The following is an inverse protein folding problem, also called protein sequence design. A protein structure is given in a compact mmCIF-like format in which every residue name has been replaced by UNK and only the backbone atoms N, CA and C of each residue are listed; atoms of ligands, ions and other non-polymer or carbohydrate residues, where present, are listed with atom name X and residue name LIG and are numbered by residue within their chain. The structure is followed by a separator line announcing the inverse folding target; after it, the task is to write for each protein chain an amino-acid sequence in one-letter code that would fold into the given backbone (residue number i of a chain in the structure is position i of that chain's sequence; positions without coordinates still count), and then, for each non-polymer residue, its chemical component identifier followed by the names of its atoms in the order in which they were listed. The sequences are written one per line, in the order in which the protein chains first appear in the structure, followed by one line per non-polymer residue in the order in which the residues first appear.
data_IF_292656586780
#
_entry.id   IF_292656586780
#
_cell.length_a   1.000
_cell.length_b   1.000
_cell.length_c   1.000
_cell.angle_alpha   90.00
_cell.angle_beta   90.00
_cell.angle_gamma   90.00
#
_symmetry.space_group_name_H-M   'P 1'
#
loop_
_entity.id
_entity.type
_entity.pdbx_description
1 polymer ?
#
# COMPACT_ATOMS: atom_id res chain seq x y z
N UNK A 1 -58.28 -18.75 24.43
CA UNK A 1 -58.36 -19.24 23.53
C UNK A 1 -57.57 -19.13 22.08
N UNK A 2 -56.49 -20.26 22.06
CA UNK A 2 -56.89 -21.81 22.20
C UNK A 2 -55.66 -22.81 21.37
N UNK A 3 -55.46 -23.81 22.43
CA UNK A 3 -54.34 -24.52 21.90
C UNK A 3 -54.39 -25.38 20.55
N UNK A 4 -52.86 -24.81 20.53
CA UNK A 4 -53.03 -26.33 19.27
C UNK A 4 -51.49 -26.85 19.86
N UNK A 5 -51.29 -28.41 19.53
CA UNK A 5 -50.59 -29.52 20.22
C UNK A 5 -49.38 -29.34 18.82
N UNK A 6 -48.23 -29.44 19.57
CA UNK A 6 -47.21 -30.41 18.81
C UNK A 6 -47.32 -31.12 18.24
N UNK A 7 -47.49 -31.93 17.02
CA UNK A 7 -47.39 -33.43 16.75
C UNK A 7 -45.98 -33.54 16.07
N UNK A 8 -44.78 -34.73 16.77
CA UNK A 8 -44.08 -35.52 15.93
C UNK A 8 -44.56 -36.15 14.59
N UNK A 9 -43.79 -35.61 13.23
CA UNK A 9 -43.53 -36.38 12.31
C UNK A 9 -42.14 -36.71 11.94
N UNK A 10 -41.75 -38.18 12.05
CA UNK A 10 -40.31 -38.90 11.82
C UNK A 10 -40.75 -39.06 10.63
N UNK A 11 -40.14 -38.71 9.50
CA UNK A 11 -40.03 -38.95 8.03
C UNK A 11 -39.00 -39.86 8.31
N UNK A 12 -38.69 -41.33 7.94
CA UNK A 12 -37.84 -41.78 7.33
C UNK A 12 -36.68 -41.92 6.74
N UNK A 13 -35.65 -41.53 6.39
CA UNK A 13 -34.63 -41.94 5.46
C UNK A 13 -34.29 -42.91 4.53
N UNK A 14 -35.14 -42.67 3.07
CA UNK A 14 -34.87 -43.39 1.96
C UNK A 14 -33.95 -43.45 1.45
N UNK A 15 -32.96 -44.91 0.97
CA UNK A 15 -31.77 -45.00 0.71
C UNK A 15 -31.40 -44.14 -0.63
N UNK A 16 -30.40 -42.85 -0.33
CA UNK A 16 -29.68 -42.38 -1.29
C UNK A 16 -29.22 -43.27 -2.65
N UNK A 17 -30.28 -42.86 -3.79
CA UNK A 17 -29.40 -43.90 -5.27
C UNK A 17 -28.27 -43.00 -5.80
N UNK A 18 -27.46 -43.84 -5.03
CA UNK A 18 -25.63 -43.65 -5.85
C UNK A 18 -25.85 -43.61 -7.82
N UNK A 19 -26.12 -42.36 -7.40
CA UNK A 19 -25.60 -41.82 -8.98
C UNK A 19 -24.11 -41.25 -9.07
N UNK A 20 -23.20 -42.41 -9.64
CA UNK A 20 -22.15 -42.10 -10.02
C UNK A 20 -21.97 -40.87 -10.75
N UNK A 21 -20.82 -39.95 -9.95
CA UNK A 21 -20.75 -38.31 -11.00
C UNK A 21 -20.08 -38.77 -12.18
N UNK A 22 -21.14 -38.51 -13.15
CA UNK A 22 -20.09 -38.55 -14.91
C UNK A 22 -19.14 -37.26 -14.86
N UNK A 23 -17.95 -37.39 -15.31
CA UNK A 23 -16.99 -36.68 -15.55
C UNK A 23 -18.00 -35.36 -16.11
N UNK A 24 -17.40 -33.96 -14.88
CA UNK A 24 -18.27 -32.87 -14.82
C UNK A 24 -17.24 -32.04 -16.33
N UNK A 25 -18.40 -31.38 -16.79
CA UNK A 25 -17.36 -31.14 -18.06
C UNK A 25 -16.56 -29.87 -17.22
N UNK A 26 -15.27 -29.18 -18.11
CA UNK A 26 -13.99 -28.49 -17.58
C UNK A 26 -15.01 -27.01 -17.41
N UNK A 27 -14.88 -27.00 -16.13
CA UNK A 27 -15.59 -25.78 -15.21
C UNK A 27 -14.21 -24.76 -15.41
N UNK A 28 -14.80 -23.31 -15.79
CA UNK A 28 -14.01 -22.79 -15.51
C UNK A 28 -13.51 -22.11 -13.82
N UNK A 29 -12.33 -22.10 -13.06
CA UNK A 29 -12.60 -21.63 -11.64
C UNK A 29 -11.44 -20.70 -11.43
N UNK A 30 -12.02 -19.32 -11.34
CA UNK A 30 -11.58 -17.91 -10.77
C UNK A 30 -11.23 -18.27 -9.64
N UNK A 31 -10.25 -17.67 -8.97
CA UNK A 31 -10.03 -17.51 -7.27
C UNK A 31 -8.75 -16.69 -7.03
N UNK A 32 -8.91 -16.32 -5.84
CA UNK A 32 -7.66 -14.73 -5.36
C UNK A 32 -7.10 -15.94 -4.24
N UNK A 33 -5.90 -15.81 -4.16
CA UNK A 33 -5.05 -16.43 -3.43
C UNK A 33 -4.67 -15.32 -2.68
N UNK A 34 -4.51 -15.28 -1.49
CA UNK A 34 -4.20 -14.58 -0.49
C UNK A 34 -3.86 -14.97 1.52
N UNK A 35 -3.04 -14.34 1.84
CA UNK A 35 -2.33 -14.44 3.45
C UNK A 35 -1.05 -15.82 3.45
N UNK A 36 -0.89 -16.17 2.46
CA UNK A 36 0.44 -17.18 1.89
C UNK A 36 1.88 -16.75 1.90
N UNK A 37 2.72 -16.94 2.26
CA UNK A 37 3.83 -16.22 2.13
C UNK A 37 4.57 -15.88 1.23
N UNK A 38 5.26 -15.01 0.91
CA UNK A 38 5.47 -14.30 -0.88
C UNK A 38 6.86 -15.21 -1.23
N UNK A 39 7.33 -16.14 -0.55
CA UNK A 39 8.01 -17.27 -0.97
C UNK A 39 7.33 -18.73 -1.01
N UNK A 40 6.29 -18.92 -0.65
CA UNK A 40 5.34 -20.23 -0.61
C UNK A 40 4.52 -19.91 -2.08
N UNK A 41 3.97 -18.83 -2.36
CA UNK A 41 3.36 -18.04 -3.46
C UNK A 41 4.02 -18.25 -4.99
N UNK A 42 5.43 -17.72 -4.54
CA UNK A 42 6.11 -17.28 -5.98
C UNK A 42 6.64 -19.22 -5.87
N UNK A 43 6.47 -19.91 -5.07
CA UNK A 43 6.90 -21.51 -5.45
C UNK A 43 5.64 -22.29 -5.71
N UNK A 44 4.79 -21.87 -5.11
CA UNK A 44 3.33 -22.37 -5.92
C UNK A 44 2.91 -21.86 -7.38
N UNK A 45 3.16 -20.70 -7.69
CA UNK A 45 2.65 -20.20 -9.38
C UNK A 45 3.99 -21.08 -10.04
N UNK A 46 5.20 -20.63 -9.97
CA UNK A 46 6.17 -21.20 -10.41
C UNK A 46 5.84 -22.78 -10.52
N UNK A 47 5.99 -23.85 -9.42
CA UNK A 47 5.75 -25.11 -9.32
C UNK A 47 4.41 -25.77 -10.85
N UNK A 48 3.30 -24.63 -10.51
CA UNK A 48 1.74 -24.71 -11.73
C UNK A 48 2.37 -24.65 -12.87
N UNK A 49 3.58 -23.93 -13.50
CA UNK A 49 3.99 -24.10 -14.61
C UNK A 49 4.75 -25.01 -15.22
N UNK A 50 4.94 -26.27 -14.39
CA UNK A 50 5.86 -27.20 -14.27
C UNK A 50 5.46 -28.26 -13.81
N UNK A 51 4.39 -28.89 -13.55
CA UNK A 51 3.51 -29.16 -13.08
C UNK A 51 1.98 -29.87 -13.39
N UNK A 52 2.34 -31.41 -13.29
CA UNK A 52 0.68 -31.67 -13.98
C UNK A 52 -0.82 -30.91 -12.65
N UNK A 53 -0.32 -30.44 -11.50
CA UNK A 53 -0.90 -30.56 -10.25
C UNK A 53 -1.86 -28.58 -10.74
N UNK A 54 -2.30 -29.28 -10.18
CA UNK A 54 -3.29 -27.41 -10.14
C UNK A 54 -2.62 -26.77 -8.95
N UNK A 55 -2.90 -25.34 -9.02
CA UNK A 55 -2.55 -24.43 -8.36
C UNK A 55 -2.99 -24.58 -6.47
N UNK A 56 -4.52 -25.07 -6.63
CA UNK A 56 -5.09 -25.34 -5.32
C UNK A 56 -4.07 -27.03 -4.55
N UNK A 57 -4.03 -27.71 -5.84
CA UNK A 57 -3.23 -29.07 -5.52
C UNK A 57 -2.04 -28.43 -5.06
N UNK A 58 -1.00 -28.02 -5.55
CA UNK A 58 0.20 -27.23 -5.40
C UNK A 58 0.09 -26.73 -4.04
N UNK A 59 -0.76 -25.57 -3.47
CA UNK A 59 -0.52 -24.99 -2.47
C UNK A 59 -1.26 -25.83 -1.38
N UNK A 60 -1.72 -27.02 -1.37
CA UNK A 60 -1.95 -28.15 -0.23
C UNK A 60 -0.97 -28.96 0.33
N UNK A 61 0.30 -29.03 -0.71
CA UNK A 61 1.53 -29.91 -0.74
C UNK A 61 2.91 -29.39 -0.41
N UNK A 62 2.65 -27.30 -0.06
CA UNK A 62 3.60 -26.46 0.31
C UNK A 62 3.77 -26.30 1.46
N UNK A 63 4.98 -26.72 2.09
CA UNK A 63 5.32 -26.02 3.34
C UNK A 63 7.05 -25.34 2.94
N UNK A 64 7.36 -24.50 3.53
CA UNK A 64 7.91 -23.66 4.10
C UNK A 64 9.45 -24.29 3.42
N UNK A 65 10.03 -25.92 4.18
CA UNK A 65 11.04 -26.25 3.95
C UNK A 65 11.04 -26.70 2.55
N UNK A 66 9.77 -27.28 1.72
CA UNK A 66 9.88 -27.41 0.41
C UNK A 66 10.01 -26.38 -0.82
N UNK A 67 9.55 -25.25 -0.10
CA UNK A 67 9.25 -23.66 -0.82
C UNK A 67 10.84 -23.85 -1.15
N UNK A 68 11.70 -23.66 0.34
CA UNK A 68 13.22 -23.14 0.38
C UNK A 68 14.10 -23.72 -0.76
N UNK A 69 13.99 -25.28 -0.50
CA UNK A 69 14.80 -26.74 -1.27
C UNK A 69 14.73 -25.77 -2.87
N UNK A 70 13.40 -25.28 -3.11
CA UNK A 70 13.01 -25.06 -4.41
C UNK A 70 13.63 -23.75 -5.12
N UNK A 71 13.79 -22.76 -3.90
CA UNK A 71 14.10 -21.59 -4.36
C UNK A 71 15.87 -21.68 -4.45
N UNK A 72 16.65 -22.60 -3.80
CA UNK A 72 17.93 -22.97 -3.90
C UNK A 72 17.89 -23.59 -4.76
N UNK A 73 17.45 -24.37 -5.54
CA UNK A 73 17.64 -25.33 -6.70
C UNK A 73 17.11 -24.42 -7.80
N UNK A 74 16.11 -23.86 -7.99
CA UNK A 74 15.45 -23.00 -9.56
C UNK A 74 16.07 -21.71 -9.28
N UNK A 75 15.77 -21.16 -8.25
CA UNK A 75 16.11 -19.39 -8.50
C UNK A 75 17.50 -19.54 -8.20
N UNK A 76 18.43 -20.33 -7.28
CA UNK A 76 19.98 -19.89 -7.31
C UNK A 76 20.89 -20.48 -8.09
N UNK A 77 20.69 -21.70 -8.56
CA UNK A 77 20.91 -22.55 -9.21
C UNK A 77 21.10 -22.45 -10.76
N UNK A 78 19.66 -22.80 -11.49
CA UNK A 78 19.26 -22.18 -12.43
C UNK A 78 19.12 -20.72 -12.93
N UNK A 79 19.01 -19.97 -12.11
CA UNK A 79 19.25 -18.90 -12.67
C UNK A 79 17.94 -18.28 -13.07
N UNK A 80 16.72 -18.80 -12.75
CA UNK A 80 15.10 -18.47 -12.80
C UNK A 80 14.78 -17.57 -12.17
N UNK A 81 14.98 -15.88 -12.48
CA UNK A 81 15.26 -14.69 -11.43
C UNK A 81 13.35 -14.97 -11.91
N UNK A 82 12.61 -14.66 -12.62
CA UNK A 82 11.35 -14.38 -12.99
C UNK A 82 10.68 -15.29 -12.03
N UNK A 83 11.21 -16.31 -11.09
CA UNK A 83 10.38 -16.36 -10.02
C UNK A 83 9.69 -15.75 -8.85
N UNK A 84 11.51 -14.78 -8.69
CA UNK A 84 10.93 -13.30 -7.83
C UNK A 84 9.95 -12.31 -7.80
N UNK A 85 9.92 -12.18 -9.56
CA UNK A 85 8.64 -11.63 -9.46
C UNK A 85 7.41 -11.91 -9.31
N UNK A 86 6.82 -13.07 -8.49
CA UNK A 86 5.90 -13.77 -8.06
C UNK A 86 5.84 -13.59 -6.86
N UNK A 87 6.77 -12.86 -5.82
CA UNK A 87 6.73 -12.73 -4.56
C UNK A 87 6.63 -11.14 -3.93
N UNK A 88 5.78 -10.32 -3.68
CA UNK A 88 5.25 -9.57 -3.24
C UNK A 88 5.52 -9.24 -2.00
N UNK A 89 6.16 -7.89 -0.93
CA UNK A 89 6.08 -7.88 0.27
C UNK A 89 5.78 -6.31 0.02
N UNK A 90 5.01 -5.68 1.16
CA UNK A 90 4.53 -4.75 1.00
C UNK A 90 5.66 -4.24 2.32
N UNK A 91 6.09 -2.96 2.30
CA UNK A 91 7.01 -2.04 2.78
C UNK A 91 6.74 -0.82 3.62
N UNK A 92 6.84 -0.50 4.98
CA UNK A 92 6.59 0.54 5.39
C UNK A 92 8.10 1.24 5.51
N UNK A 93 8.05 2.16 5.23
CA UNK A 93 9.68 3.20 4.99
C UNK A 93 9.39 4.52 5.40
N UNK A 94 9.31 4.96 6.80
CA UNK A 94 9.36 5.96 8.14
C UNK A 94 10.66 6.75 7.71
N UNK A 95 10.71 7.75 8.42
CA UNK A 95 11.66 8.86 9.17
C UNK A 95 12.56 8.97 7.60
N UNK A 96 12.06 9.24 6.29
CA UNK A 96 12.84 9.27 5.09
C UNK A 96 12.87 10.76 4.48
N UNK A 97 13.81 11.32 4.75
CA UNK A 97 13.77 12.76 3.89
C UNK A 97 13.01 12.88 2.57
N UNK A 98 11.93 13.89 2.15
CA UNK A 98 11.60 13.96 0.62
C UNK A 98 12.40 14.01 -0.36
N UNK A 99 13.65 14.02 -0.15
CA UNK A 99 14.89 13.89 -1.08
C UNK A 99 15.22 12.05 -1.54
N UNK A 100 15.20 11.48 0.09
CA UNK A 100 15.16 10.06 -0.08
C UNK A 100 14.01 9.39 -1.01
N UNK A 101 12.51 9.91 -0.02
CA UNK A 101 11.40 9.33 -0.97
C UNK A 101 11.72 9.48 -2.36
N UNK A 102 11.56 11.06 -3.02
CA UNK A 102 12.06 10.48 -4.33
C UNK A 102 13.18 9.60 -4.87
N UNK A 103 14.35 9.24 -4.21
CA UNK A 103 15.21 8.27 -4.91
C UNK A 103 14.56 6.97 -4.76
N UNK A 104 13.84 6.56 -3.94
CA UNK A 104 13.08 5.35 -3.48
C UNK A 104 12.03 5.18 -4.96
N UNK A 105 11.46 6.12 -4.87
CA UNK A 105 9.90 6.13 -5.81
C UNK A 105 10.64 6.44 -7.07
N UNK A 106 11.65 6.22 -7.77
CA UNK A 106 12.51 6.50 -9.11
C UNK A 106 12.20 5.21 -9.49
N UNK A 107 12.61 4.31 -8.55
CA UNK A 107 12.24 2.82 -9.07
C UNK A 107 10.90 2.27 -9.68
N UNK A 108 11.41 1.48 -11.13
CA UNK A 108 9.68 1.41 -11.25
C UNK A 108 9.36 0.28 -11.17
N UNK A 109 9.83 -0.57 -10.19
CA UNK A 109 9.13 -2.28 -9.94
C UNK A 109 8.50 -2.04 -8.63
N UNK A 110 8.02 -1.13 -8.08
CA UNK A 110 6.93 -0.62 -6.91
C UNK A 110 5.53 -0.66 -7.20
N UNK A 111 4.53 -0.38 -6.04
CA UNK A 111 3.50 0.37 -6.19
C UNK A 111 3.42 0.45 -5.38
N UNK A 112 2.79 1.80 -5.07
CA UNK A 112 2.50 2.13 -3.44
C UNK A 112 2.16 3.68 -3.64
N UNK A 113 2.15 4.24 -2.22
CA UNK A 113 2.09 5.78 -2.11
C UNK A 113 2.82 6.27 -0.90
N UNK A 114 3.02 7.58 -1.32
CA UNK A 114 4.17 8.39 -0.43
C UNK A 114 2.83 9.42 0.20
N UNK A 115 3.24 9.56 1.69
CA UNK A 115 2.81 11.09 2.17
C UNK A 115 2.59 12.15 1.40
N UNK A 116 1.52 12.63 1.37
CA UNK A 116 1.41 13.72 0.12
C UNK A 116 1.89 15.24 0.68
N UNK A 117 2.27 15.90 0.25
CA UNK A 117 3.02 16.74 0.33
C UNK A 117 1.67 18.48 0.01
N UNK A 118 0.21 18.11 -0.33
CA UNK A 118 -0.73 18.75 -0.28
C UNK A 118 -1.54 18.47 0.17
N UNK A 119 -1.38 17.35 1.48
CA UNK A 119 -2.53 17.36 2.35
C UNK A 119 -2.09 17.15 3.73
N UNK A 120 -0.91 16.86 4.00
CA UNK A 120 -0.40 16.42 5.48
C UNK A 120 0.87 17.97 5.47
N UNK A 121 0.51 18.06 7.09
CA UNK A 121 1.41 19.37 7.42
C UNK A 121 2.81 18.39 7.99
N UNK A 122 3.73 18.99 7.16
CA UNK A 122 4.95 18.50 7.79
C UNK A 122 5.17 19.53 8.49
N UNK A 123 5.25 20.64 8.75
CA UNK A 123 5.81 21.60 9.98
C UNK A 123 6.41 20.77 11.47
N UNK A 124 5.56 19.79 11.49
CA UNK A 124 5.92 18.72 12.95
C UNK A 124 6.24 17.68 12.82
N UNK A 125 6.93 17.11 11.34
CA UNK A 125 7.58 15.86 11.37
C UNK A 125 8.92 16.14 11.15
N UNK A 126 9.69 16.88 11.32
CA UNK A 126 10.99 17.30 11.30
C UNK A 126 12.03 17.23 10.21
N UNK A 127 13.02 17.05 10.42
CA UNK A 127 13.53 17.10 8.88
C UNK A 127 15.28 16.21 9.56
N UNK A 128 15.61 15.31 8.13
CA UNK A 128 16.77 14.52 8.64
C UNK A 128 18.06 15.69 8.03
N UNK A 129 18.96 15.23 9.08
CA UNK A 129 20.15 15.84 9.13
C UNK A 129 21.52 15.34 9.13
N UNK A 130 21.99 15.56 7.80
CA UNK A 130 23.32 14.54 7.47
C UNK A 130 24.36 14.36 8.43
N UNK A 131 25.23 13.80 8.47
CA UNK A 131 26.57 13.93 9.30
C UNK A 131 27.23 14.68 8.04
N UNK A 132 28.04 15.84 8.73
CA UNK A 132 28.84 17.08 7.91
C UNK A 132 30.40 16.75 8.19
N UNK A 133 30.51 16.38 9.47
CA UNK A 133 32.03 15.83 10.18
C UNK A 133 32.33 17.35 10.95
N UNK A 134 31.57 18.05 10.79
CA UNK A 134 32.27 19.72 11.41
C UNK A 134 30.29 20.12 11.94
N UNK A 135 30.78 20.80 13.26
CA UNK A 135 29.50 21.50 13.79
C UNK A 135 29.45 22.88 13.33
N UNK A 136 30.12 23.53 12.41
CA UNK A 136 29.83 24.82 11.57
C UNK A 136 29.04 24.44 10.53
N UNK A 137 29.41 23.21 9.60
CA UNK A 137 28.39 22.96 8.41
C UNK A 137 26.89 22.53 9.21
N UNK A 138 26.32 21.64 10.01
CA UNK A 138 26.17 21.15 10.66
C UNK A 138 24.87 22.51 10.88
N UNK A 139 25.33 23.48 12.15
CA UNK A 139 24.34 24.71 12.22
C UNK A 139 24.26 24.95 11.02
N UNK A 140 25.29 25.68 9.84
CA UNK A 140 24.69 26.16 8.93
C UNK A 140 23.25 25.70 8.06
N UNK A 141 23.85 24.11 7.87
CA UNK A 141 22.39 23.06 7.51
C UNK A 141 21.21 23.46 8.12
N UNK A 142 21.21 23.11 9.53
CA UNK A 142 19.81 23.77 10.54
C UNK A 142 19.34 24.80 10.30
N UNK A 143 19.87 25.92 10.27
CA UNK A 143 19.54 27.41 10.16
C UNK A 143 19.09 27.66 8.68
N UNK A 144 19.54 26.88 7.78
CA UNK A 144 18.88 26.97 6.41
C UNK A 144 17.59 26.57 6.44
N UNK A 145 17.35 25.50 6.90
CA UNK A 145 16.37 24.19 6.99
C UNK A 145 15.38 25.38 7.84
N UNK A 146 15.42 25.52 8.69
CA UNK A 146 14.78 26.36 10.04
C UNK A 146 14.33 27.60 9.27
N UNK A 147 15.19 28.38 8.27
CA UNK A 147 14.76 29.52 7.57
C UNK A 147 13.79 29.37 6.53
N UNK A 148 13.66 28.00 5.72
CA UNK A 148 13.44 27.79 4.90
C UNK A 148 11.75 27.34 5.41
N UNK A 149 11.58 26.70 6.43
CA UNK A 149 10.36 26.24 7.17
C UNK A 149 9.68 28.06 7.55
N UNK A 150 10.23 28.78 7.99
CA UNK A 150 9.94 30.18 8.54
C UNK A 150 9.14 31.09 7.28
N UNK A 151 10.20 30.75 6.82
CA UNK A 151 9.36 31.25 4.87
C UNK A 151 8.52 30.62 4.33
N UNK A 152 8.49 29.32 4.52
CA UNK A 152 6.84 28.51 3.90
C UNK A 152 5.69 28.52 4.70
N UNK A 153 6.14 29.13 5.98
CA UNK A 153 4.90 29.23 7.21
C UNK A 153 4.35 30.48 6.75
N UNK A 154 5.00 31.49 6.45
CA UNK A 154 4.99 33.35 6.51
C UNK A 154 3.91 33.11 4.55
N UNK A 155 4.86 32.42 3.85
CA UNK A 155 3.90 32.70 2.69
C UNK A 155 3.07 31.87 2.60
N UNK A 156 2.55 30.65 3.27
CA UNK A 156 1.32 29.65 2.94
C UNK A 156 0.26 31.01 3.85
N UNK A 157 0.25 31.76 4.89
CA UNK A 157 -0.09 32.68 5.42
C UNK A 157 -0.58 33.73 4.54
N UNK A 158 0.34 34.40 3.92
CA UNK A 158 -0.37 35.23 3.01
C UNK A 158 -1.01 35.28 2.01
N UNK A 159 -0.51 33.70 1.27
CA UNK A 159 -1.35 32.80 0.02
C UNK A 159 -2.40 32.71 0.72
N UNK A 160 -2.74 32.64 1.66
CA UNK A 160 -4.45 32.28 2.41
C UNK A 160 -4.84 33.52 2.32
N UNK A 161 -4.44 34.93 2.67
CA UNK A 161 -4.63 35.98 3.06
C UNK A 161 -5.36 36.37 1.08
N UNK A 162 -4.20 36.69 0.36
CA UNK A 162 -4.13 37.42 -1.53
C UNK A 162 -5.28 36.26 -1.64
N UNK A 163 -5.40 35.01 -1.49
CA UNK A 163 -6.22 34.12 -2.52
C UNK A 163 -7.95 34.69 -1.83
N UNK A 164 -8.12 35.02 -0.52
CA UNK A 164 -9.39 35.79 -0.03
C UNK A 164 -9.66 36.84 -0.57
N UNK A 165 -8.77 37.79 -1.17
CA UNK A 165 -9.05 38.99 -1.68
C UNK A 165 -9.43 38.96 -3.17
N UNK A 166 -8.80 37.92 -3.97
CA UNK A 166 -9.30 38.13 -5.35
C UNK A 166 -10.25 36.94 -5.90
N UNK A 167 -10.41 36.21 -4.88
CA UNK A 167 -11.57 35.18 -5.30
C UNK A 167 -12.70 35.25 -4.11
N UNK A 168 -14.03 36.03 -4.65
CA UNK A 168 -14.90 35.83 -3.77
C UNK A 168 -15.95 34.54 -2.87
N UNK A 169 -16.56 34.66 -2.30
CA UNK A 169 -17.36 33.79 -1.65
C UNK A 169 -18.15 33.67 -2.68
N UNK A 170 -18.38 32.36 -3.08
CA UNK A 170 -19.93 31.80 -3.80
C UNK A 170 -20.97 32.13 -2.85
N UNK A 171 -22.12 32.18 -3.29
CA UNK A 171 -23.69 32.44 -2.07
C UNK A 171 -24.01 30.85 -1.51
N UNK A 172 -23.61 30.30 -2.92
CA UNK A 172 -24.29 28.91 -2.10
C UNK A 172 -22.88 27.65 -0.87
N UNK A 173 -22.05 27.95 -0.86
CA UNK A 173 -20.56 27.86 -0.94
C UNK A 173 -20.85 28.46 1.02
N UNK A 174 -20.71 27.52 1.93
CA UNK A 174 -20.75 27.70 3.39
C UNK A 174 -19.15 28.29 3.86
N UNK A 175 -19.19 29.43 4.79
CA UNK A 175 -17.97 30.12 5.09
C UNK A 175 -16.39 28.96 5.10
N UNK A 176 -16.78 27.61 6.15
CA UNK A 176 -15.86 27.58 6.30
C UNK A 176 -15.41 26.32 5.64
N UNK A 177 -16.62 25.67 4.29
CA UNK A 177 -15.93 25.13 3.20
C UNK A 177 -14.91 25.96 2.34
N UNK A 178 -15.45 27.16 2.02
CA UNK A 178 -14.37 28.07 1.08
C UNK A 178 -12.82 28.48 2.10
N UNK A 179 -13.04 29.11 3.11
CA UNK A 179 -11.76 28.86 3.80
C UNK A 179 -10.71 27.98 3.62
N UNK A 180 -11.07 26.47 3.67
CA UNK A 180 -10.88 25.24 4.21
C UNK A 180 -10.09 25.11 2.38
N UNK A 181 -10.89 25.36 1.08
CA UNK A 181 -10.54 25.16 0.20
C UNK A 181 -9.12 26.16 -0.66
N UNK A 182 -9.78 27.76 0.17
CA UNK A 182 -8.44 28.58 0.03
C UNK A 182 -6.87 28.51 0.82
N UNK A 183 -7.18 28.15 1.89
CA UNK A 183 -6.05 27.05 2.93
C UNK A 183 -5.52 25.96 2.06
N UNK A 184 -6.33 25.20 1.60
CA UNK A 184 -6.05 24.25 1.07
C UNK A 184 -4.57 24.35 -0.10
N UNK A 185 -5.15 25.44 -0.89
CA UNK A 185 -4.74 26.09 -1.83
C UNK A 185 -3.31 27.07 -1.61
N UNK A 186 -3.44 27.47 -0.69
CA UNK A 186 -2.26 28.21 -0.10
C UNK A 186 -1.61 27.39 -0.19
N UNK A 187 -1.66 26.72 0.68
CA UNK A 187 -0.42 25.27 1.20
C UNK A 187 -0.33 24.76 0.20
N UNK A 188 -1.31 24.26 -0.88
CA UNK A 188 -0.24 23.42 -2.34
C UNK A 188 0.68 24.53 -2.88
N UNK A 189 0.14 25.74 -2.78
CA UNK A 189 1.36 26.83 -3.52
C UNK A 189 2.67 26.71 -2.69
N UNK A 190 2.61 27.08 -1.58
CA UNK A 190 3.66 27.39 -0.62
C UNK A 190 4.34 26.25 -0.67
N UNK A 191 4.05 24.72 -0.31
CA UNK A 191 4.71 23.62 -0.29
C UNK A 191 6.27 23.32 -1.06
N UNK A 192 6.23 24.37 -2.43
CA UNK A 192 8.11 24.64 -3.02
C UNK A 192 9.03 25.03 -2.69
N UNK A 193 8.41 25.43 -1.56
CA UNK A 193 9.73 26.06 -0.40
C UNK A 193 9.60 24.96 0.62
N UNK A 194 9.00 23.90 0.83
CA UNK A 194 8.80 22.56 1.84
C UNK A 194 10.54 22.32 1.52
N UNK A 195 11.75 22.01 2.49
CA UNK A 195 12.66 21.56 2.31
C UNK A 195 12.70 20.10 1.95
N UNK A 196 13.42 19.66 1.15
CA UNK A 196 13.60 18.32 0.70
C UNK A 196 14.21 17.26 1.46
N UNK A 197 14.71 18.28 2.86
CA UNK A 197 14.98 17.42 4.05
C UNK A 197 14.26 16.84 4.85
N UNK A 198 12.67 17.57 4.92
CA UNK A 198 11.57 17.19 5.67
C UNK A 198 11.36 15.72 5.85
#
# INVERSE_FOLDING_TARGET
MSDAKISDLKTKPEPASNTGSSPEAPSVEVYAVYGVEPEVQAYAMAKYSRSALSMKESLREINRQKAEKFLDTFYFQYGHRSIADLAHIALAIERLSILGAIAVADEQRWDGQERSTRYQDFQKSGYYTPDFGTEQARNLYRDTVEGLFSVYEALSERMWLYLAEITPKPAEVKQDAYERALRARAFDISRYLLPLAT
#
